data_IF_541662206761
#
_entry.id   IF_541662206761
#
_cell.length_a   1.000
_cell.length_b   1.000
_cell.length_c   1.000
_cell.angle_alpha   90.00
_cell.angle_beta   90.00
_cell.angle_gamma   90.00
#
_symmetry.space_group_name_H-M   'P 1'
#
loop_
_entity.id
_entity.type
_entity.pdbx_description
1 polymer ?
#
# COMPACT_ATOMS: atom_id res chain seq x y z
N UNK A 1 -1.87 8.06 -19.28
CA UNK A 1 -1.69 7.26 -18.11
C UNK A 1 -0.25 7.15 -17.37
N UNK A 2 0.61 7.72 -18.46
CA UNK A 2 1.83 7.65 -17.12
C UNK A 2 2.02 8.95 -16.42
N UNK A 3 1.68 10.06 -17.37
CA UNK A 3 1.37 11.62 -16.26
C UNK A 3 0.32 11.36 -15.18
N UNK A 4 -0.60 10.84 -15.17
CA UNK A 4 -1.63 11.06 -13.84
C UNK A 4 -1.51 10.01 -12.68
N UNK A 5 0.22 9.03 -12.97
CA UNK A 5 0.75 8.33 -11.47
C UNK A 5 1.67 9.33 -11.16
N UNK A 6 2.22 9.80 -11.92
CA UNK A 6 3.49 10.54 -11.59
C UNK A 6 2.57 12.00 -10.89
N UNK A 7 2.26 12.62 -11.43
CA UNK A 7 0.67 13.51 -10.65
C UNK A 7 0.44 13.01 -9.01
N UNK A 8 -0.35 12.04 -8.91
CA UNK A 8 -0.55 11.27 -7.10
C UNK A 8 0.63 11.05 -6.90
N UNK A 9 1.99 10.82 -7.58
CA UNK A 9 3.49 10.52 -6.57
C UNK A 9 3.74 12.04 -5.85
N UNK A 10 4.03 12.75 -6.38
CA UNK A 10 4.26 13.66 -6.01
C UNK A 10 3.97 14.64 -4.53
N UNK A 11 2.81 14.72 -4.51
CA UNK A 11 2.50 14.68 -2.71
C UNK A 11 2.62 13.58 -1.74
N UNK A 12 2.64 12.56 -2.78
CA UNK A 12 3.07 11.37 -1.49
C UNK A 12 4.38 11.58 -1.05
N UNK A 13 5.85 11.95 -2.46
CA UNK A 13 6.95 11.28 -2.06
C UNK A 13 7.45 13.09 -1.56
N UNK A 14 6.70 14.31 -1.65
CA UNK A 14 6.87 15.30 -0.98
C UNK A 14 6.41 14.97 0.88
N UNK A 15 5.43 14.18 1.00
CA UNK A 15 5.11 13.63 2.09
C UNK A 15 5.99 12.75 3.16
N UNK A 16 6.67 11.50 2.40
CA UNK A 16 7.41 10.72 2.81
C UNK A 16 9.08 11.12 3.04
N UNK A 17 9.40 12.33 1.94
CA UNK A 17 10.76 13.10 2.64
C UNK A 17 10.55 13.88 3.77
N UNK A 18 9.77 14.86 4.19
CA UNK A 18 9.23 15.46 5.15
C UNK A 18 9.27 14.87 6.15
N UNK A 19 8.74 13.51 6.29
CA UNK A 19 8.97 12.51 7.47
C UNK A 19 10.38 11.56 7.62
N UNK A 20 10.64 11.20 6.77
CA UNK A 20 11.52 10.22 6.72
C UNK A 20 12.97 10.57 6.21
N UNK A 21 13.31 11.88 5.78
CA UNK A 21 14.14 12.38 5.47
C UNK A 21 15.07 11.73 4.05
N UNK A 22 14.10 11.27 3.50
CA UNK A 22 14.11 10.51 1.75
C UNK A 22 13.12 10.61 1.30
N UNK A 23 13.04 10.49 -0.29
CA UNK A 23 12.06 10.49 -0.96
C UNK A 23 12.20 9.32 -1.70
N UNK A 24 10.66 8.86 -2.43
CA UNK A 24 10.93 7.68 -3.42
C UNK A 24 11.90 7.78 -5.17
N UNK A 25 12.74 7.15 -4.83
CA UNK A 25 13.77 7.20 -6.27
C UNK A 25 13.96 5.62 -6.94
N UNK A 26 14.23 5.86 -7.98
CA UNK A 26 14.36 4.48 -8.47
C UNK A 26 12.91 3.91 -9.34
N UNK A 27 12.03 5.08 -9.47
CA UNK A 27 10.31 4.35 -9.57
C UNK A 27 10.37 3.57 -10.79
N UNK A 28 10.18 2.49 -11.00
CA UNK A 28 10.03 2.01 -12.44
C UNK A 28 8.68 0.79 -12.24
N UNK A 29 8.01 1.08 -13.55
CA UNK A 29 6.64 0.01 -13.86
C UNK A 29 7.02 -1.73 -13.66
N UNK A 30 5.98 -2.34 -13.27
CA UNK A 30 6.35 -3.80 -13.35
C UNK A 30 5.29 -4.33 -14.32
N UNK A 31 5.67 -5.09 -14.98
CA UNK A 31 4.77 -5.79 -16.02
C UNK A 31 4.11 -6.89 -15.49
N UNK A 32 3.74 -7.60 -14.11
CA UNK A 32 3.40 -8.02 -13.10
C UNK A 32 2.31 -7.37 -12.20
N UNK A 33 0.85 -7.59 -12.68
CA UNK A 33 0.26 -6.96 -11.98
C UNK A 33 -0.03 -5.29 -12.75
N UNK A 34 0.30 -4.71 -13.66
CA UNK A 34 -0.14 -3.95 -14.54
C UNK A 34 -1.56 -3.02 -14.33
N UNK A 35 -2.48 -4.23 -14.68
CA UNK A 35 -4.00 -3.55 -13.90
C UNK A 35 -4.18 -2.81 -12.58
N UNK A 36 -3.09 -3.04 -12.01
CA UNK A 36 -3.14 -2.21 -10.38
C UNK A 36 -1.95 -1.24 -10.53
N UNK A 37 -1.52 -0.97 -11.64
CA UNK A 37 -0.28 0.11 -11.70
C UNK A 37 0.69 -0.33 -10.79
N UNK A 38 1.02 -1.75 -11.11
CA UNK A 38 2.32 -2.40 -10.18
C UNK A 38 3.63 -1.37 -10.22
N UNK A 39 4.20 -0.83 -9.38
CA UNK A 39 5.64 -0.15 -10.02
C UNK A 39 6.38 -0.73 -8.42
N UNK A 40 7.61 -0.17 -8.71
CA UNK A 40 8.38 -0.79 -7.77
C UNK A 40 9.53 0.34 -7.20
N UNK A 41 9.35 0.82 -6.20
CA UNK A 41 10.49 1.96 -5.87
C UNK A 41 12.06 1.91 -4.84
N UNK A 42 12.58 2.69 -4.12
CA UNK A 42 13.30 2.77 -3.00
C UNK A 42 12.93 3.86 -2.34
N UNK A 43 12.66 3.10 -1.32
CA UNK A 43 13.04 4.61 0.11
C UNK A 43 14.26 4.74 1.20
N UNK A 44 14.82 5.44 0.70
CA UNK A 44 16.19 5.27 1.23
C UNK A 44 16.67 4.12 0.39
N UNK A 45 17.21 3.00 1.16
CA UNK A 45 17.40 1.84 0.58
C UNK A 45 16.31 1.02 0.50
N UNK A 46 15.86 1.15 0.95
CA UNK A 46 14.47 -0.08 1.41
C UNK A 46 13.71 -0.07 0.21
N UNK A 47 13.41 -1.14 -0.51
CA UNK A 47 12.62 -1.30 -1.78
C UNK A 47 10.99 -1.46 -1.16
N UNK A 48 10.42 -0.66 -1.74
CA UNK A 48 8.60 -0.66 -2.12
C UNK A 48 8.13 -1.12 -2.99
N UNK A 49 7.15 -1.67 -2.77
CA UNK A 49 6.31 -2.18 -3.62
C UNK A 49 4.55 -1.75 -3.90
N UNK A 50 4.45 -1.13 -4.96
CA UNK A 50 3.15 0.15 -4.79
C UNK A 50 2.18 -0.33 -6.08
N UNK A 51 1.36 -0.17 -5.18
CA UNK A 51 0.00 -0.72 -5.75
C UNK A 51 -1.41 0.26 -5.83
N UNK A 52 -2.12 0.76 -6.91
CA UNK A 52 -2.90 1.40 -6.72
C UNK A 52 -4.73 0.29 -6.97
N UNK A 53 -5.03 0.69 -5.58
CA UNK A 53 -6.33 -0.24 -5.58
C UNK A 53 -7.46 0.37 -6.47
N UNK A 54 -8.70 -0.49 -6.19
CA UNK A 54 -10.02 -0.39 -7.51
C UNK A 54 -11.52 -0.57 -6.51
N UNK A 55 -11.92 0.76 -7.22
CA UNK A 55 -13.46 0.59 -6.35
C UNK A 55 -13.87 -0.58 -7.34
N UNK A 56 -14.94 -1.70 -6.24
CA UNK A 56 -15.77 -2.28 -6.73
C UNK A 56 -17.29 -1.83 -6.71
N UNK A 57 -17.93 -2.29 -7.69
CA UNK A 57 -19.43 -1.79 -7.16
C UNK A 57 -20.15 -2.00 -6.44
N UNK A 58 -19.78 -3.40 -6.02
CA UNK A 58 -20.97 -3.90 -5.16
C UNK A 58 -20.31 -4.25 -3.87
N UNK A 59 -18.90 -4.08 -3.22
CA UNK A 59 -18.75 -4.39 -2.25
C UNK A 59 -17.90 -3.36 -1.34
N UNK A 60 -18.50 -2.95 -0.05
CA UNK A 60 -17.50 -1.66 0.99
C UNK A 60 -15.90 -1.81 0.39
N UNK A 61 -14.90 -0.67 0.61
CA UNK A 61 -13.68 -0.57 0.43
C UNK A 61 -13.18 -0.99 -0.96
N UNK A 62 -12.17 -0.85 -1.06
CA UNK A 62 -11.33 -1.02 -2.48
C UNK A 62 -10.39 -2.22 -2.60
N UNK A 63 -10.37 -3.29 -3.51
CA UNK A 63 -9.48 -4.39 -3.91
C UNK A 63 -8.67 -3.99 -4.39
N UNK A 64 -7.46 -4.55 -3.80
CA UNK A 64 -6.02 -4.62 -4.32
C UNK A 64 -5.54 -5.78 -4.78
N UNK A 65 -4.46 -6.03 -5.29
CA UNK A 65 -4.06 -7.13 -5.72
C UNK A 65 -2.66 -7.02 -5.11
N UNK A 66 -2.06 -8.08 -4.51
CA UNK A 66 -0.59 -8.44 -3.70
C UNK A 66 0.15 -10.16 -4.12
N UNK A 67 0.26 -9.79 -5.43
CA UNK A 67 0.94 -11.09 -6.00
C UNK A 67 2.01 -11.28 -6.41
N UNK A 68 3.17 -12.04 -6.81
CA UNK A 68 4.08 -12.03 -8.16
C UNK A 68 3.96 -13.82 -8.76
N UNK A 69 4.45 -14.15 -9.91
CA UNK A 69 4.53 -14.88 -10.26
C UNK A 69 5.93 -16.24 -9.34
N UNK A 70 5.32 -17.28 -9.32
CA UNK A 70 6.49 -18.52 -9.01
C UNK A 70 7.42 -18.83 -10.41
N UNK A 71 8.18 -19.88 -10.71
CA UNK A 71 9.25 -19.95 -11.47
C UNK A 71 7.86 -20.92 -12.40
N UNK A 72 7.13 -21.51 -12.22
CA UNK A 72 6.27 -21.87 -12.95
C UNK A 72 5.34 -21.26 -13.38
N UNK A 73 5.58 -20.01 -13.05
CA UNK A 73 4.35 -19.32 -14.20
C UNK A 73 3.32 -18.57 -12.88
N UNK A 74 2.77 -19.29 -11.87
CA UNK A 74 1.82 -19.77 -10.94
C UNK A 74 1.66 -17.90 -10.00
N UNK A 75 0.57 -17.57 -10.37
CA UNK A 75 0.23 -16.52 -9.42
C UNK A 75 0.40 -17.49 -7.85
N UNK A 76 1.35 -16.31 -7.01
CA UNK A 76 1.17 -16.68 -5.26
C UNK A 76 1.85 -15.31 -4.98
N UNK A 77 0.95 -15.33 -3.68
CA UNK A 77 1.01 -14.13 -2.32
C UNK A 77 2.79 -13.37 -2.75
N UNK A 78 2.86 -12.51 -2.18
CA UNK A 78 4.57 -12.20 -1.91
C UNK A 78 4.53 -12.65 -0.84
N UNK A 79 5.85 -13.42 -0.47
CA UNK A 79 6.51 -13.64 0.68
C UNK A 79 6.89 -12.90 1.73
N UNK A 80 6.94 -12.97 2.86
CA UNK A 80 7.95 -12.16 3.86
C UNK A 80 9.75 -12.05 3.54
N UNK A 81 9.97 -13.15 3.37
CA UNK A 81 11.27 -13.49 2.54
C UNK A 81 11.48 -12.75 1.07
N UNK A 82 10.90 -12.30 0.52
CA UNK A 82 11.22 -10.98 -0.72
C UNK A 82 11.77 -10.10 -0.16
N UNK A 83 12.23 -9.18 -0.55
CA UNK A 83 12.84 -7.56 -0.99
C UNK A 83 12.17 -6.85 0.01
N UNK A 84 10.90 -6.81 -0.58
CA UNK A 84 10.49 -5.43 -0.03
C UNK A 84 9.59 -5.50 1.37
N UNK A 85 10.27 -4.15 1.56
CA UNK A 85 10.36 -3.67 3.74
C UNK A 85 8.91 -3.26 3.57
N UNK A 86 8.75 -2.14 2.49
CA UNK A 86 7.13 -1.73 2.52
C UNK A 86 6.68 -1.49 1.32
N UNK A 87 5.25 -1.50 1.57
CA UNK A 87 4.25 -1.61 0.58
C UNK A 87 3.38 -0.36 0.36
N UNK A 88 3.29 0.34 -0.97
CA UNK A 88 2.20 1.64 -0.83
C UNK A 88 0.95 1.26 -1.75
N UNK A 89 -0.18 1.51 -0.81
CA UNK A 89 -0.74 1.20 -1.57
C UNK A 89 -2.17 2.41 -1.88
N UNK A 90 -2.24 2.99 -3.45
CA UNK A 90 -2.80 4.50 -3.63
C UNK A 90 -4.08 3.97 -3.83
N UNK A 91 -5.01 5.23 -2.87
CA UNK A 91 -6.68 4.84 -3.01
C UNK A 91 -7.40 5.93 -3.58
N UNK A 92 -8.13 5.74 -4.62
CA UNK A 92 -8.77 7.08 -5.21
C UNK A 92 -10.56 6.45 -4.99
N UNK A 93 -11.17 7.44 -4.60
CA UNK A 93 -12.69 7.86 -4.66
C UNK A 93 -12.97 9.70 -5.12
N UNK A 94 -14.78 9.61 -5.42
CA UNK A 94 -15.00 10.69 -6.04
C UNK A 94 -14.69 12.08 -5.12
N UNK A 95 -13.56 12.58 -5.70
CA UNK A 95 -13.08 13.85 -5.04
C UNK A 95 -12.39 13.72 -3.68
N UNK A 96 -11.50 12.22 -3.53
CA UNK A 96 -10.95 12.11 -1.99
C UNK A 96 -9.72 10.83 -2.66
N UNK A 97 -8.58 11.42 -2.38
CA UNK A 97 -7.79 10.79 -2.45
C UNK A 97 -6.25 10.36 -1.12
N UNK A 98 -5.93 9.28 -1.36
CA UNK A 98 -4.83 9.01 0.23
C UNK A 98 -4.35 7.49 -0.75
N UNK A 99 -3.21 7.08 0.58
CA UNK A 99 -2.06 6.17 0.62
C UNK A 99 -2.28 5.28 1.94
N UNK A 100 -1.94 4.18 1.37
CA UNK A 100 -1.42 3.10 2.79
C UNK A 100 0.11 3.10 2.64
N UNK A 101 0.44 2.76 3.53
CA UNK A 101 2.25 2.83 3.78
C UNK A 101 2.23 1.55 5.19
N UNK A 102 1.94 0.20 4.29
CA UNK A 102 2.46 -0.63 5.55
C UNK A 102 3.99 -0.81 5.82
N UNK A 103 4.42 -1.44 6.55
CA UNK A 103 5.65 -2.16 7.20
C UNK A 103 5.44 -4.00 6.20
N UNK A 104 6.60 -4.47 5.83
CA UNK A 104 6.70 -5.97 5.69
C UNK A 104 6.00 -6.55 7.17
N UNK A 105 6.56 -6.32 8.24
CA UNK A 105 5.79 -6.50 9.74
C UNK A 105 4.51 -6.65 9.64
N UNK A 106 3.61 -5.69 9.52
CA UNK A 106 2.02 -5.88 9.67
C UNK A 106 1.45 -6.59 9.11
N UNK A 107 2.08 -6.65 7.46
CA UNK A 107 1.33 -7.58 6.46
C UNK A 107 1.69 -8.87 6.68
N UNK A 108 2.60 -9.62 7.19
CA UNK A 108 3.04 -10.79 7.81
C UNK A 108 1.82 -11.21 9.10
N UNK A 109 2.12 -10.35 9.66
CA UNK A 109 0.77 -9.97 10.79
C UNK A 109 -0.42 -10.18 11.05
N UNK A 110 -0.54 -9.97 9.84
CA UNK A 110 -2.22 -9.40 8.81
C UNK A 110 -2.42 -10.77 8.30
N UNK A 111 -1.52 -11.71 7.81
CA UNK A 111 -1.56 -12.85 6.97
C UNK A 111 -1.80 -12.82 5.64
N UNK A 112 -1.45 -11.24 5.11
CA UNK A 112 -1.45 -10.72 3.68
C UNK A 112 -0.40 -11.50 2.96
N UNK A 113 1.02 -10.79 3.64
CA UNK A 113 2.31 -12.25 2.76
C UNK A 113 2.14 -13.74 2.90
N UNK A 114 2.75 -13.97 2.60
CA UNK A 114 2.94 -15.84 3.04
C UNK A 114 4.26 -15.60 3.86
N UNK A 115 4.25 -16.82 4.56
CA UNK A 115 5.49 -16.83 5.79
C UNK A 115 4.98 -17.86 6.77
N UNK A 116 5.87 -18.10 7.79
CA UNK A 116 5.53 -19.17 8.94
C UNK A 116 4.52 -19.47 9.00
N UNK A 117 3.39 -20.73 8.75
CA UNK A 117 2.70 -20.57 9.30
C UNK A 117 1.25 -19.98 8.28
N UNK A 118 1.57 -19.62 7.61
CA UNK A 118 0.48 -18.36 6.58
C UNK A 118 0.68 -18.49 5.01
N UNK A 119 0.16 -19.35 4.26
CA UNK A 119 -0.18 -19.13 2.58
C UNK A 119 -0.23 -17.65 2.63
N UNK A 120 -0.47 -16.62 2.99
CA UNK A 120 -0.85 -15.37 2.50
C UNK A 120 -1.94 -14.85 1.61
N UNK A 121 -2.25 -14.30 0.91
CA UNK A 121 -3.10 -13.36 0.29
C UNK A 121 -2.91 -12.73 -1.03
N UNK A 122 -3.28 -13.32 -2.27
CA UNK A 122 -3.19 -12.36 -3.57
C UNK A 122 -3.92 -11.43 -4.18
N UNK A 123 -4.68 -11.48 -2.98
CA UNK A 123 -5.31 -10.04 -3.10
C UNK A 123 -6.58 -9.61 -1.78
N UNK A 124 -6.55 -8.44 -1.41
CA UNK A 124 -7.21 -8.13 -0.47
C UNK A 124 -8.19 -6.42 -0.55
N UNK A 125 -8.99 -6.97 0.43
CA UNK A 125 -9.75 -5.26 0.36
C UNK A 125 -8.96 -4.31 1.48
N UNK A 126 -8.78 -2.99 1.68
CA UNK A 126 -8.31 -2.28 1.57
C UNK A 126 -9.80 -0.47 1.83
N UNK A 127 -9.54 -0.36 3.16
CA UNK A 127 -10.72 0.35 3.79
C UNK A 127 -10.03 1.94 4.03
N UNK A 128 -9.76 2.62 3.43
CA UNK A 128 -9.71 4.32 3.80
C UNK A 128 -10.28 4.94 4.71
N UNK A 129 -10.19 5.65 5.74
CA UNK A 129 -10.93 6.01 6.71
C UNK A 129 -12.87 6.71 6.39
N UNK A 130 -12.54 7.27 4.83
CA UNK A 130 -14.18 7.77 4.57
C UNK A 130 -14.71 6.25 3.96
N UNK A 131 -14.17 5.05 4.06
CA UNK A 131 -14.80 4.25 3.59
C UNK A 131 -15.86 3.50 4.57
N UNK A 132 -17.30 3.39 4.00
CA UNK A 132 -18.05 2.57 5.21
C UNK A 132 -18.47 1.43 5.82
N UNK A 133 -18.34 0.57 6.35
CA UNK A 133 -18.25 -0.87 6.68
C UNK A 133 -19.31 -1.65 7.64
N UNK A 134 -19.82 -2.10 6.35
CA UNK A 134 -21.33 -2.38 7.01
C UNK A 134 -21.30 -3.90 7.81
N UNK A 135 -20.22 -5.11 7.43
CA UNK A 135 -19.42 -6.39 8.54
C UNK A 135 -18.58 -6.00 9.61
N UNK A 136 -18.86 -6.84 10.11
CA UNK A 136 -17.82 -6.67 11.42
C UNK A 136 -16.01 -7.46 10.96
N UNK A 137 -16.67 -8.29 9.88
CA UNK A 137 -15.21 -8.29 8.99
C UNK A 137 -14.48 -7.46 8.54
N UNK A 138 -15.17 -6.11 7.72
CA UNK A 138 -14.52 -4.91 6.99
C UNK A 138 -14.56 -4.16 7.92
N UNK A 139 -14.85 -3.73 9.25
CA UNK A 139 -14.80 -3.19 10.22
C UNK A 139 -13.53 -3.40 11.30
N UNK A 140 -13.51 -4.79 11.35
CA UNK A 140 -12.10 -5.03 12.26
C UNK A 140 -11.10 -4.77 11.05
N UNK A 141 -10.98 -5.17 9.95
CA UNK A 141 -9.86 -4.80 9.13
C UNK A 141 -9.69 -3.57 8.98
N UNK A 142 -10.27 -2.23 8.66
CA UNK A 142 -10.81 -0.90 8.83
C UNK A 142 -9.80 -0.59 9.98
N UNK A 143 -10.01 -0.32 11.39
CA UNK A 143 -9.27 -0.54 12.22
C UNK A 143 -7.77 -0.58 12.22
N UNK A 144 -7.19 -1.46 11.96
CA UNK A 144 -5.93 -0.93 12.04
C UNK A 144 -5.80 -1.29 10.78
N UNK A 145 -5.76 -1.03 9.63
CA UNK A 145 -5.55 0.13 8.42
C UNK A 145 -5.34 1.10 8.23
N UNK A 146 -6.60 1.51 8.93
CA UNK A 146 -6.22 3.39 9.12
C UNK A 146 -5.07 3.54 10.01
N UNK A 147 -4.63 2.73 10.65
CA UNK A 147 -3.13 3.44 11.67
C UNK A 147 -2.14 3.76 10.33
N UNK A 148 -2.51 3.32 9.45
CA UNK A 148 -1.38 3.19 8.19
C UNK A 148 -2.06 4.25 6.86
N UNK A 149 -3.21 4.61 6.55
CA UNK A 149 -3.92 5.52 6.05
C UNK A 149 -3.27 6.97 5.95
N UNK A 150 -2.76 7.38 4.80
CA UNK A 150 -2.42 9.21 4.98
C UNK A 150 -3.46 9.83 3.74
N UNK A 151 -4.36 10.45 4.18
CA UNK A 151 -5.21 11.44 3.47
C UNK A 151 -4.42 12.60 2.36
N UNK A 152 -4.64 12.37 1.25
CA UNK A 152 -4.00 13.39 0.15
C UNK A 152 -5.10 14.67 -0.64
N UNK A 153 -4.75 15.96 -1.02
CA UNK A 153 -3.06 15.97 -1.08
C UNK A 153 -2.90 16.79 0.11
N UNK A 154 -3.55 16.98 1.12
CA UNK A 154 -3.49 17.70 2.50
C UNK A 154 -2.98 16.78 3.36
N UNK A 155 -1.64 16.36 3.65
CA UNK A 155 -0.77 15.69 4.93
C UNK A 155 -0.52 16.98 6.16
N UNK A 156 -1.81 16.68 7.30
CA UNK A 156 -1.70 17.07 8.24
C UNK A 156 -0.15 16.94 9.18
N UNK A 157 0.17 18.16 10.41
CA UNK A 157 1.12 17.59 10.93
C UNK A 157 1.20 16.73 11.80
N UNK A 158 0.00 16.14 12.10
CA UNK A 158 -0.47 14.92 12.89
C UNK A 158 -0.38 13.33 11.98
N UNK A 159 -0.40 13.62 10.82
CA UNK A 159 -0.37 12.31 10.38
C UNK A 159 1.05 12.42 9.71
N UNK A 160 1.73 13.86 9.17
CA UNK A 160 2.94 13.46 9.24
C UNK A 160 3.96 13.00 10.42
N UNK A 161 3.50 13.70 11.75
CA UNK A 161 4.51 13.06 12.38
C UNK A 161 4.11 11.21 13.27
N UNK A 162 2.76 10.78 12.36
CA UNK A 162 2.68 9.29 12.26
C UNK A 162 3.35 8.64 11.23
N UNK A 163 3.35 9.24 10.22
CA UNK A 163 4.54 8.48 9.08
C UNK A 163 5.79 8.90 9.42
N UNK A 164 6.15 9.65 9.83
CA UNK A 164 7.66 9.68 10.83
C UNK A 164 7.64 8.99 12.10
N UNK A 165 6.62 8.41 13.29
CA UNK A 165 7.23 7.36 13.57
C UNK A 165 7.10 5.79 12.71
N UNK A 166 6.32 5.95 12.07
CA UNK A 166 6.29 4.75 11.58
C UNK A 166 7.83 4.18 10.57
N UNK A 167 8.23 5.34 9.56
CA UNK A 167 9.84 5.20 9.02
C UNK A 167 10.96 4.88 10.16
N UNK A 168 10.47 5.29 11.23
CA UNK A 168 12.29 5.59 12.30
C UNK A 168 11.53 4.11 13.03
N UNK A 169 10.88 3.18 13.18
CA UNK A 169 10.74 1.86 13.73
C UNK A 169 11.68 0.65 13.08
N UNK A 170 12.78 0.49 13.56
CA UNK A 170 13.34 -0.76 12.81
C UNK A 170 13.37 -1.89 13.59
#
# INVERSE_FOLDING_TARGET
>A
MGQEFLKIMEPINAALTRAGGAGLTSIAPQAEGVHYHAHTAMLGRQAILMRVAKITPTKTGQFVTLWKRNASGLTVPISGSDEYQWFLVIVKDTGKEGFFLFSKEILLKQKILSGTGSAGKRGFRIYPIWAITHSQQAAHTKTWQVNFFFELPCITDSSLQRLRKLLQFK
#
